data_IF_103414761316
#
_entry.id   IF_103414761316
#
_cell.length_a   1.000
_cell.length_b   1.000
_cell.length_c   1.000
_cell.angle_alpha   90.00
_cell.angle_beta   90.00
_cell.angle_gamma   90.00
#
_symmetry.space_group_name_H-M   'P 1'
#
loop_
_entity.id
_entity.type
_entity.pdbx_description
1 polymer ?
#
# COMPACT_ATOMS: atom_id res chain seq x y z
N UNK A 1 22.92 -4.04 -10.09
CA UNK A 1 24.18 -4.18 -9.65
C UNK A 1 24.24 -5.18 -8.97
N UNK A 2 25.26 -5.85 -9.18
CA UNK A 2 25.44 -7.41 -7.97
C UNK A 2 25.73 -6.64 -6.70
N UNK A 3 25.78 -6.95 -5.79
CA UNK A 3 25.96 -6.77 -4.37
C UNK A 3 27.71 -6.61 -4.15
N UNK A 4 28.58 -5.70 -4.28
CA UNK A 4 29.73 -6.04 -4.33
C UNK A 4 30.33 -6.98 -3.12
N UNK A 5 29.60 -7.12 -2.03
CA UNK A 5 29.73 -7.94 -0.80
C UNK A 5 28.84 -8.95 -0.39
N UNK A 6 28.58 -9.63 -1.10
CA UNK A 6 27.35 -10.90 -0.97
C UNK A 6 27.33 -11.59 0.67
N UNK A 7 28.64 -11.56 0.89
CA UNK A 7 28.40 -12.32 2.51
C UNK A 7 28.62 -10.65 3.81
N UNK A 8 28.24 -9.89 3.59
CA UNK A 8 27.50 -8.63 4.46
C UNK A 8 26.55 -8.95 4.89
N UNK A 9 26.77 -9.08 6.42
CA UNK A 9 25.82 -9.51 7.13
C UNK A 9 24.81 -7.60 7.67
N UNK A 10 23.40 -7.46 6.94
CA UNK A 10 23.18 -6.52 7.54
C UNK A 10 22.27 -6.70 8.67
N UNK A 11 22.20 -5.25 9.46
CA UNK A 11 21.29 -5.21 10.77
C UNK A 11 19.69 -5.65 10.28
N UNK A 12 19.16 -5.09 8.91
CA UNK A 12 17.99 -5.34 8.78
C UNK A 12 17.50 -5.62 6.95
N UNK A 13 17.01 -6.69 6.46
CA UNK A 13 15.96 -6.20 5.09
C UNK A 13 14.47 -6.15 5.32
N UNK A 14 14.24 -5.48 4.62
CA UNK A 14 12.56 -5.12 4.34
C UNK A 14 12.58 -5.72 3.11
N UNK A 15 11.31 -6.53 3.07
CA UNK A 15 10.82 -6.97 1.78
C UNK A 15 9.40 -6.03 1.32
N UNK A 16 9.32 -5.55 0.32
CA UNK A 16 8.66 -4.46 -0.34
C UNK A 16 8.79 -3.01 0.23
N UNK A 17 8.81 -2.25 -0.85
CA UNK A 17 9.11 -0.90 -0.59
C UNK A 17 7.66 -0.09 -0.95
N UNK A 18 6.62 -0.30 -0.19
CA UNK A 18 5.21 0.15 0.35
C UNK A 18 5.50 0.87 1.81
N UNK A 19 4.60 1.96 1.58
CA UNK A 19 4.61 2.53 2.73
C UNK A 19 4.88 2.39 3.89
N UNK A 20 4.52 1.36 4.63
CA UNK A 20 5.14 0.29 5.68
C UNK A 20 6.47 -0.05 5.47
N UNK A 21 6.59 -0.77 4.50
CA UNK A 21 8.75 -1.16 4.53
C UNK A 21 9.19 -0.10 4.72
N UNK A 22 9.05 1.56 3.75
CA UNK A 22 10.01 2.23 3.72
C UNK A 22 9.43 3.35 4.93
N UNK A 23 8.80 3.13 5.70
CA UNK A 23 8.72 4.25 6.91
C UNK A 23 9.24 3.27 7.97
N UNK A 24 9.69 1.73 7.64
CA UNK A 24 9.94 1.05 8.71
C UNK A 24 11.93 1.23 8.56
N UNK A 25 12.21 1.35 6.77
CA UNK A 25 13.53 1.45 7.06
C UNK A 25 14.54 2.63 7.36
N UNK A 26 13.28 3.90 7.14
CA UNK A 26 13.98 5.74 7.33
C UNK A 26 14.48 5.17 8.61
N UNK A 27 13.47 5.25 10.02
CA UNK A 27 13.83 5.54 11.34
C UNK A 27 15.17 4.54 12.03
N UNK A 28 14.90 3.46 11.04
CA UNK A 28 16.23 2.04 11.64
C UNK A 28 17.47 2.72 10.75
N UNK A 29 17.18 3.12 9.23
CA UNK A 29 18.36 3.68 9.00
C UNK A 29 19.26 5.17 9.20
N UNK A 30 18.04 5.85 10.20
CA UNK A 30 18.79 7.22 10.87
C UNK A 30 19.02 6.60 12.42
N UNK A 31 18.64 5.72 12.90
CA UNK A 31 19.39 5.10 14.34
C UNK A 31 20.93 4.42 13.59
N UNK A 32 21.29 4.55 12.14
CA UNK A 32 22.73 3.85 11.85
C UNK A 32 22.48 2.55 11.54
N UNK A 33 21.47 1.63 12.18
CA UNK A 33 21.43 0.32 11.29
C UNK A 33 21.54 0.16 9.78
N UNK A 34 22.26 -0.46 9.03
CA UNK A 34 22.48 -1.18 7.61
C UNK A 34 21.28 -1.89 7.71
N UNK A 35 20.13 -0.67 6.49
CA UNK A 35 19.00 -1.89 6.13
C UNK A 35 19.43 -1.95 4.28
N UNK A 36 18.38 -2.77 3.97
CA UNK A 36 18.66 -3.40 2.20
C UNK A 36 16.75 -3.38 2.55
N UNK A 37 16.39 -2.43 2.00
CA UNK A 37 14.68 -2.36 1.15
C UNK A 37 14.81 -3.57 -0.19
N UNK A 38 14.21 -4.56 -0.69
CA UNK A 38 13.94 -5.57 -1.88
C UNK A 38 12.35 -4.93 -2.30
N UNK A 39 12.41 -4.68 -3.51
CA UNK A 39 11.04 -4.54 -4.11
C UNK A 39 11.05 -4.69 -5.03
N UNK A 40 9.72 -5.70 -5.25
CA UNK A 40 9.53 -6.66 -6.58
C UNK A 40 9.30 -5.77 -8.01
N UNK A 41 8.32 -4.88 -8.12
CA UNK A 41 8.60 -3.67 -8.57
C UNK A 41 9.28 -3.02 -9.37
N UNK A 42 9.39 -2.68 -10.18
CA UNK A 42 9.97 -1.00 -10.59
C UNK A 42 9.67 0.10 -10.29
N UNK A 43 8.65 0.14 -9.33
CA UNK A 43 8.56 1.23 -8.64
C UNK A 43 8.37 1.01 -7.05
N UNK A 44 8.47 2.18 -5.96
CA UNK A 44 8.06 2.21 -5.06
C UNK A 44 6.45 2.56 -4.34
N UNK A 45 6.10 2.53 -3.20
CA UNK A 45 5.12 2.73 -2.84
C UNK A 45 3.53 1.57 -3.08
N UNK A 46 4.06 0.91 -3.83
CA UNK A 46 3.17 -0.22 -3.90
C UNK A 46 1.50 0.13 -4.14
N UNK A 47 0.77 0.24 -3.32
CA UNK A 47 -0.59 0.42 -3.50
C UNK A 47 -0.74 1.80 -3.85
N UNK A 48 -0.05 2.43 -3.67
CA UNK A 48 -0.16 4.28 -3.66
C UNK A 48 0.17 4.23 -5.36
N UNK A 49 -0.61 4.38 -6.19
CA UNK A 49 -0.53 4.63 -7.79
C UNK A 49 -1.05 5.61 -7.93
N UNK A 50 -0.11 6.44 -8.81
CA UNK A 50 -0.62 7.55 -9.00
C UNK A 50 -0.30 7.47 -10.76
N UNK A 51 -0.95 8.07 -11.52
CA UNK A 51 -0.56 8.29 -13.15
C UNK A 51 -0.47 10.15 -13.53
N UNK A 52 -0.08 10.21 -14.22
CA UNK A 52 0.15 11.81 -14.50
C UNK A 52 -1.12 11.92 -16.04
N UNK A 53 -1.79 13.04 -15.35
CA UNK A 53 -2.95 13.77 -16.59
C UNK A 53 -2.80 15.13 -16.92
N UNK A 54 -3.16 15.24 -17.68
CA UNK A 54 -3.50 17.44 -17.88
C UNK A 54 -4.20 17.56 -17.43
N UNK A 55 -3.42 18.09 -16.63
CA UNK A 55 -3.23 19.21 -15.36
C UNK A 55 -3.24 18.53 -13.53
N UNK A 56 -2.71 17.79 -14.00
CA UNK A 56 -2.41 16.95 -12.61
C UNK A 56 -2.14 15.62 -12.61
N UNK A 57 -1.95 14.73 -11.30
CA UNK A 57 -1.96 13.66 -10.81
C UNK A 57 -3.39 13.03 -11.01
N UNK A 58 -3.59 11.67 -10.96
CA UNK A 58 -4.79 10.98 -10.64
C UNK A 58 -4.18 9.88 -9.61
N UNK A 59 -5.44 9.70 -8.60
CA UNK A 59 -4.92 8.36 -8.57
C UNK A 59 -5.84 6.74 -8.38
N UNK A 60 -4.85 6.03 -9.08
CA UNK A 60 -5.42 4.59 -8.93
C UNK A 60 -5.08 3.40 -8.05
N UNK A 61 -4.22 4.12 -7.15
CA UNK A 61 -4.62 3.23 -5.85
C UNK A 61 -5.51 3.62 -4.67
N UNK A 62 -4.39 4.24 -3.33
CA UNK A 62 -5.55 5.11 -2.37
C UNK A 62 -5.27 6.51 -2.88
N UNK A 63 -6.20 7.15 -2.12
CA UNK A 63 -6.62 8.37 -2.86
C UNK A 63 -6.84 9.07 -1.45
N UNK A 64 -7.46 9.21 -0.27
CA UNK A 64 -7.40 10.19 0.71
C UNK A 64 -7.04 8.88 1.87
N UNK A 65 -7.08 10.18 2.97
CA UNK A 65 -6.85 9.76 5.08
C UNK A 65 -7.83 10.83 5.61
N UNK A 66 -8.17 10.36 6.53
CA UNK A 66 -9.27 11.09 7.31
C UNK A 66 -8.27 12.14 8.66
N UNK A 67 -8.86 12.75 9.17
CA UNK A 67 -8.13 13.96 10.20
C UNK A 67 -8.43 12.86 11.35
N UNK A 68 -8.88 11.90 11.50
CA UNK A 68 -8.37 11.14 12.89
C UNK A 68 -7.45 9.88 12.26
N UNK A 69 -6.55 10.31 11.62
CA UNK A 69 -5.38 9.26 11.00
C UNK A 69 -4.30 10.12 11.40
N UNK A 70 -3.86 10.08 12.52
CA UNK A 70 -2.73 10.61 13.30
C UNK A 70 -1.33 10.75 12.12
N UNK A 71 -0.68 9.34 12.27
CA UNK A 71 0.07 8.93 11.53
C UNK A 71 0.93 9.69 10.76
N UNK A 72 -0.66 9.64 9.28
CA UNK A 72 -0.21 10.07 8.04
C UNK A 72 -0.80 11.68 7.92
N UNK A 73 -1.48 12.32 8.95
CA UNK A 73 -1.39 13.52 9.28
C UNK A 73 -0.02 14.53 9.47
N UNK A 74 0.12 13.49 10.30
CA UNK A 74 1.94 13.86 10.93
C UNK A 74 3.12 14.22 9.80
N UNK A 75 3.10 12.52 9.17
CA UNK A 75 3.90 12.66 8.04
C UNK A 75 3.72 13.44 7.04
N UNK A 76 2.51 13.90 6.62
CA UNK A 76 2.48 15.09 5.35
C UNK A 76 2.65 16.14 5.71
N UNK A 77 2.62 16.72 7.18
CA UNK A 77 3.27 17.89 7.99
C UNK A 77 4.52 17.89 7.80
N UNK A 78 5.44 16.69 8.28
CA UNK A 78 6.62 16.39 8.79
C UNK A 78 7.38 16.91 7.03
N UNK A 79 7.46 16.17 6.36
CA UNK A 79 7.57 16.18 5.00
C UNK A 79 6.87 17.16 3.76
N UNK A 80 6.02 17.57 4.19
CA UNK A 80 5.85 18.75 3.03
C UNK A 80 4.86 18.89 2.03
N UNK A 81 4.60 17.24 2.27
CA UNK A 81 2.98 16.86 1.37
C UNK A 81 2.01 18.09 0.93
N UNK A 82 1.94 18.46 0.08
CA UNK A 82 0.87 19.28 -0.23
C UNK A 82 -0.70 18.29 -0.50
N UNK A 83 -1.40 19.34 0.23
CA UNK A 83 -3.00 18.37 0.53
C UNK A 83 -3.74 19.34 0.60
N UNK A 84 -5.20 18.77 0.51
CA UNK A 84 -6.25 19.80 0.02
C UNK A 84 -7.43 19.00 0.50
N UNK A 85 -8.76 19.83 0.64
CA UNK A 85 -10.16 19.05 1.27
C UNK A 85 -10.92 18.27 -0.09
N UNK A 86 -11.12 17.28 0.07
CA UNK A 86 -12.20 16.40 -0.66
C UNK A 86 -13.65 17.05 -0.93
N UNK A 87 -14.02 17.30 -2.01
CA UNK A 87 -15.23 17.78 -2.46
C UNK A 87 -16.04 17.25 -2.22
N UNK A 88 -16.90 17.93 -1.42
CA UNK A 88 -18.22 17.44 -0.69
C UNK A 88 -19.34 18.50 -1.09
N UNK A 89 -19.19 19.53 -1.77
CA UNK A 89 -20.81 20.02 -2.02
C UNK A 89 -21.26 19.61 -3.04
N UNK A 90 -22.83 19.54 -3.24
CA UNK A 90 -23.52 18.95 -4.10
C UNK A 90 -24.67 17.87 -3.84
N UNK A 91 -25.18 17.32 -4.75
CA UNK A 91 -25.85 16.00 -3.89
C UNK A 91 -25.42 14.76 -4.85
N UNK A 92 -26.15 13.99 -4.29
CA UNK A 92 -25.37 12.47 -4.09
C UNK A 92 -26.59 11.59 -5.65
N UNK A 93 -25.97 11.43 -6.50
CA UNK A 93 -26.84 10.32 -7.21
C UNK A 93 -26.97 9.32 -7.00
N UNK A 94 -28.60 8.40 -6.92
CA UNK A 94 -28.34 7.10 -6.57
C UNK A 94 -29.33 6.43 -7.45
N UNK A 95 -29.22 5.38 -8.17
CA UNK A 95 -29.58 4.44 -9.04
C UNK A 95 -29.72 3.00 -8.59
N UNK A 96 -31.37 2.78 -8.83
CA UNK A 96 -31.61 1.62 -7.95
C UNK A 96 -32.04 0.44 -9.69
N UNK A 97 -33.04 -0.76 -9.62
CA UNK A 97 -33.13 -1.29 -10.54
C UNK A 97 -34.04 -0.90 -11.37
N UNK A 98 -34.80 0.67 -10.64
CA UNK A 98 -36.13 1.33 -11.75
C UNK A 98 -35.81 2.71 -12.00
N UNK A 99 -35.03 3.23 -11.28
CA UNK A 99 -34.37 4.56 -11.88
C UNK A 99 -33.71 5.17 -10.97
N UNK A 100 -32.73 6.82 -11.63
CA UNK A 100 -31.99 7.51 -10.92
C UNK A 100 -32.49 8.83 -10.11
N UNK A 101 -32.17 8.63 -8.89
CA UNK A 101 -32.68 9.45 -8.09
C UNK A 101 -31.24 10.56 -7.38
N UNK A 102 -32.04 11.86 -7.56
CA UNK A 102 -30.94 12.84 -6.57
C UNK A 102 -31.40 13.20 -5.14
N UNK A 103 -30.01 12.86 -4.13
CA UNK A 103 -30.69 13.48 -2.94
C UNK A 103 -29.66 14.11 -2.49
N UNK A 104 -30.60 15.12 -2.11
CA UNK A 104 -29.81 16.28 -1.47
C UNK A 104 -28.45 16.37 -0.71
N UNK A 105 -27.61 17.33 -0.81
CA UNK A 105 -26.13 16.79 -0.23
C UNK A 105 -25.14 15.48 -0.99
N UNK A 106 -24.08 15.44 -0.21
CA UNK A 106 -23.10 14.32 -0.58
C UNK A 106 -23.37 13.40 0.79
N UNK A 107 -23.74 12.10 0.30
CA UNK A 107 -24.55 11.20 0.95
C UNK A 107 -23.14 10.04 1.27
N UNK A 108 -22.79 10.32 0.41
CA UNK A 108 -21.59 8.95 0.20
C UNK A 108 -19.92 9.14 0.77
N UNK A 109 -19.63 10.76 0.75
CA UNK A 109 -18.32 11.14 0.99
C UNK A 109 -18.55 11.30 2.24
N UNK A 110 -17.77 11.78 3.07
CA UNK A 110 -17.17 11.97 4.32
C UNK A 110 -15.70 12.98 4.42
N UNK A 111 -15.81 13.89 4.78
CA UNK A 111 -14.35 14.60 5.28
C UNK A 111 -13.16 13.96 5.53
N UNK A 112 -12.52 14.92 4.55
CA UNK A 112 -11.40 13.61 4.55
C UNK A 112 -10.33 14.74 3.46
N UNK A 113 -9.19 14.17 3.29
CA UNK A 113 -8.20 14.77 2.44
C UNK A 113 -7.44 14.27 1.17
N UNK A 114 -6.79 14.64 0.51
CA UNK A 114 -6.58 14.57 -0.74
C UNK A 114 -5.26 14.84 -1.10
N UNK A 115 -3.85 14.28 -1.66
CA UNK A 115 -2.58 14.79 -2.33
C UNK A 115 -2.79 15.32 -3.50
N UNK A 116 -2.55 16.73 -3.12
CA UNK A 116 -2.05 17.39 -4.66
C UNK A 116 -1.28 16.83 -5.42
N UNK A 117 -0.29 16.05 -5.21
CA UNK A 117 0.51 15.28 -6.40
C UNK A 117 0.37 14.16 -6.30
N UNK A 118 -0.88 13.48 -5.92
CA UNK A 118 -1.48 11.95 -5.76
C UNK A 118 -0.54 11.65 -4.76
N UNK A 119 -1.52 10.73 -4.00
CA UNK A 119 -1.08 9.78 -2.92
C UNK A 119 0.73 9.29 -2.93
N UNK A 120 0.82 8.65 -3.82
CA UNK A 120 1.94 8.43 -4.15
C UNK A 120 3.44 9.28 -3.54
N UNK A 121 3.07 10.18 -3.66
CA UNK A 121 4.16 11.77 -2.86
C UNK A 121 4.43 11.28 -1.69
N UNK A 122 3.48 10.52 -1.19
CA UNK A 122 4.07 9.75 0.25
C UNK A 122 4.77 8.93 0.32
N UNK A 123 5.01 8.27 -0.50
CA UNK A 123 6.30 7.06 -0.70
C UNK A 123 7.28 7.80 -1.13
N UNK A 124 7.19 8.96 -2.16
CA UNK A 124 8.37 9.27 -2.63
C UNK A 124 8.82 10.11 -1.36
N UNK A 125 8.20 10.91 -0.89
CA UNK A 125 8.69 11.58 1.06
C UNK A 125 9.64 10.40 1.77
N UNK A 126 9.10 9.51 2.18
CA UNK A 126 9.67 8.66 2.53
C UNK A 126 10.77 8.06 2.21
N UNK A 127 10.83 7.61 1.06
CA UNK A 127 12.01 6.84 0.38
C UNK A 127 13.41 8.26 0.22
N UNK A 128 12.84 9.57 0.22
CA UNK A 128 14.06 10.44 0.18
C UNK A 128 14.73 10.65 1.42
N UNK A 129 14.43 10.01 2.53
CA UNK A 129 15.03 9.64 3.93
C UNK A 129 16.38 9.02 3.60
N UNK A 130 16.04 8.00 2.64
CA UNK A 130 16.98 6.79 2.22
C UNK A 130 18.01 6.98 1.86
N UNK A 131 19.16 6.77 2.22
CA UNK A 131 20.23 6.12 1.65
C UNK A 131 20.10 5.81 0.04
N UNK A 132 20.87 6.25 -0.95
CA UNK A 132 20.42 6.33 -2.67
C UNK A 132 20.74 4.81 -2.73
N UNK A 133 21.51 3.76 -2.46
CA UNK A 133 21.56 2.36 -2.40
C UNK A 133 20.97 1.74 -1.56
N UNK A 134 19.85 2.34 -0.46
CA UNK A 134 18.96 1.47 0.56
C UNK A 134 18.22 0.55 0.14
N UNK A 135 17.51 0.69 -1.30
CA UNK A 135 16.08 0.56 -2.20
C UNK A 135 16.67 -0.31 -3.35
N UNK A 136 16.11 -1.63 -3.85
CA UNK A 136 16.27 -2.74 -4.68
C UNK A 136 15.30 -2.50 -5.33
N UNK A 137 14.84 -2.13 -6.79
CA UNK A 137 13.69 -2.40 -6.93
C UNK A 137 14.15 -3.40 -8.05
N UNK A 138 13.02 -3.85 -8.48
CA UNK A 138 12.69 -5.42 -9.62
C UNK A 138 13.41 -6.50 -8.75
N UNK A 139 13.43 -6.54 -8.09
CA UNK A 139 14.48 -7.29 -6.93
C UNK A 139 13.40 -8.50 -5.85
N UNK A 140 12.51 -9.20 -6.80
CA UNK A 140 11.51 -10.20 -5.76
C UNK A 140 12.40 -11.27 -4.94
N UNK A 141 12.06 -11.10 -4.22
CA UNK A 141 12.70 -12.23 -2.85
C UNK A 141 11.89 -13.34 -3.41
N UNK A 142 12.71 -14.73 -2.81
CA UNK A 142 11.60 -16.04 -2.95
C UNK A 142 12.33 -16.95 -2.01
N UNK A 143 12.92 -16.84 -1.38
CA UNK A 143 13.30 -17.99 0.12
C UNK A 143 13.52 -16.98 1.26
N UNK A 144 13.58 -17.29 2.28
CA UNK A 144 14.08 -16.73 3.65
C UNK A 144 14.13 -17.93 4.27
N UNK A 145 15.52 -18.60 4.28
CA UNK A 145 15.81 -19.54 5.38
C UNK A 145 16.89 -18.85 6.93
N UNK A 146 16.32 -19.03 7.58
CA UNK A 146 16.80 -19.13 8.70
C UNK A 146 18.04 -20.13 9.70
N UNK A 147 19.12 -20.30 9.07
CA UNK A 147 20.15 -21.61 9.28
C UNK A 147 20.38 -21.70 11.04
N UNK A 148 20.45 -20.52 11.86
CA UNK A 148 20.99 -20.28 12.97
C UNK A 148 20.26 -19.27 13.72
N UNK A 149 19.82 -19.03 14.68
CA UNK A 149 18.83 -17.83 15.58
C UNK A 149 19.88 -16.45 15.91
N UNK A 150 21.14 -16.37 14.87
CA UNK A 150 21.66 -14.77 14.43
C UNK A 150 21.54 -14.79 13.09
N UNK A 151 21.09 -15.28 12.36
CA UNK A 151 21.20 -14.91 10.46
C UNK A 151 19.90 -15.48 10.03
N UNK A 152 19.29 -14.53 9.63
CA UNK A 152 18.38 -14.60 8.14
C UNK A 152 19.54 -15.07 6.69
N UNK A 153 18.64 -15.02 6.03
CA UNK A 153 19.58 -15.51 4.43
C UNK A 153 18.29 -15.67 3.20
N UNK A 154 17.91 -14.47 3.05
CA UNK A 154 17.27 -13.84 2.11
C UNK A 154 17.87 -13.85 0.24
N UNK A 155 17.45 -14.63 -0.21
CA UNK A 155 16.97 -15.15 -1.98
C UNK A 155 16.32 -14.47 -2.72
N UNK A 156 16.90 -13.47 -3.51
CA UNK A 156 16.08 -12.37 -4.21
C UNK A 156 16.67 -12.83 -6.02
N UNK A 157 16.01 -11.56 -6.83
CA UNK A 157 16.58 -12.45 -8.01
C UNK A 157 18.14 -11.18 -8.40
N UNK A 158 18.15 -10.91 -7.41
CA UNK A 158 19.51 -10.23 -7.62
C UNK A 158 20.91 -11.05 -7.13
N UNK A 159 20.44 -11.64 -6.25
CA UNK A 159 20.72 -13.01 -5.22
C UNK A 159 20.72 -13.07 -4.04
N UNK A 160 21.42 -13.49 -3.19
CA UNK A 160 21.79 -13.43 -1.71
C UNK A 160 22.08 -12.62 -1.03
N UNK A 161 21.36 -12.82 0.47
CA UNK A 161 21.30 -11.46 1.47
C UNK A 161 21.92 -11.83 2.71
N UNK A 162 22.26 -11.38 3.63
CA UNK A 162 22.58 -11.52 4.76
C UNK A 162 21.95 -10.60 5.64
N UNK A 163 21.04 -10.70 6.83
CA UNK A 163 20.77 -10.17 8.03
C UNK A 163 20.09 -10.66 9.60
N UNK A 164 20.21 -9.66 9.95
CA UNK A 164 20.00 -9.99 11.52
C UNK A 164 18.24 -10.16 11.64
N UNK A 165 17.73 -9.19 11.21
CA UNK A 165 16.05 -9.26 10.93
C UNK A 165 15.25 -8.87 9.55
N UNK A 166 14.92 -9.96 9.49
CA UNK A 166 13.64 -9.37 8.13
C UNK A 166 12.23 -9.15 8.53
N UNK A 167 11.96 -8.15 8.12
CA UNK A 167 10.79 -7.28 7.80
C UNK A 167 9.62 -7.42 6.39
N UNK A 168 8.48 -8.45 6.58
CA UNK A 168 7.61 -8.62 6.15
C UNK A 168 6.65 -7.52 5.61
N UNK A 169 7.20 -6.42 5.02
CA UNK A 169 6.18 -5.19 4.30
C UNK A 169 5.40 -5.31 2.97
N UNK A 170 4.74 -6.80 2.77
CA UNK A 170 4.02 -7.25 1.78
C UNK A 170 2.70 -7.89 2.47
N UNK A 171 1.72 -7.81 1.65
CA UNK A 171 0.53 -8.67 2.45
C UNK A 171 0.82 -10.21 2.79
N UNK A 172 -0.09 -10.55 3.70
CA UNK A 172 0.36 -12.06 4.76
C UNK A 172 0.04 -12.94 3.28
N UNK A 173 -0.49 -13.04 2.85
CA UNK A 173 -1.43 -14.10 1.95
C UNK A 173 -0.76 -14.00 0.83
N UNK A 174 -0.21 -12.81 0.13
CA UNK A 174 1.19 -12.82 -0.65
C UNK A 174 2.23 -13.34 -0.62
N UNK A 175 2.74 -13.32 1.09
CA UNK A 175 3.73 -13.69 1.30
C UNK A 175 4.30 -15.20 1.39
N UNK A 176 2.86 -15.54 2.09
CA UNK A 176 3.20 -17.51 1.69
C UNK A 176 3.01 -18.20 0.68
N UNK A 177 2.54 -17.06 -0.56
CA UNK A 177 2.11 -17.46 -1.75
C UNK A 177 3.37 -17.72 -2.50
N UNK A 178 4.39 -16.84 -2.20
CA UNK A 178 5.14 -16.09 -3.29
C UNK A 178 6.90 -16.16 -2.85
N UNK A 179 7.21 -16.68 -1.02
CA UNK A 179 8.04 -16.92 -0.43
C UNK A 179 8.54 -17.80 -0.07
N UNK A 180 9.30 -19.22 0.06
CA UNK A 180 9.54 -20.42 0.51
C UNK A 180 10.46 -19.86 1.95
N UNK A 181 9.95 -20.57 3.07
CA UNK A 181 10.53 -20.39 4.63
C UNK A 181 10.98 -21.51 5.27
N UNK A 182 12.61 -21.67 5.34
CA UNK A 182 13.14 -22.57 5.78
C UNK A 182 13.72 -22.12 7.86
N UNK A 183 12.84 -22.63 8.27
CA UNK A 183 12.00 -23.66 8.97
C UNK A 183 10.91 -23.01 8.43
N UNK A 184 9.59 -23.69 7.98
CA UNK A 184 8.59 -23.35 7.35
C UNK A 184 7.91 -22.69 8.06
N UNK A 185 7.15 -21.30 7.98
CA UNK A 185 6.24 -20.70 9.04
C UNK A 185 5.41 -22.00 10.08
N UNK A 186 5.11 -21.90 11.25
CA UNK A 186 3.72 -22.78 11.59
C UNK A 186 2.44 -22.57 11.17
N UNK A 187 2.16 -23.67 11.06
CA UNK A 187 1.22 -24.04 10.23
C UNK A 187 -0.49 -23.24 10.53
N UNK A 188 -0.60 -22.45 11.67
CA UNK A 188 -1.00 -21.86 12.01
C UNK A 188 -1.46 -20.70 12.02
N UNK A 189 0.17 -20.17 11.78
CA UNK A 189 0.57 -19.25 11.16
C UNK A 189 0.59 -19.00 9.72
N UNK A 190 0.87 -20.05 9.09
CA UNK A 190 0.63 -19.74 7.17
C UNK A 190 -0.91 -19.93 7.13
N UNK A 191 -1.85 -20.63 7.46
CA UNK A 191 -3.09 -20.62 7.77
C UNK A 191 -3.66 -19.25 7.68
N UNK A 192 -3.37 -19.06 8.86
CA UNK A 192 -3.94 -17.56 9.08
C UNK A 192 -3.62 -16.39 7.74
N UNK A 193 -2.37 -17.06 7.36
CA UNK A 193 -1.51 -15.31 6.62
C UNK A 193 -2.62 -15.98 5.05
N UNK A 194 -2.76 -16.96 4.48
CA UNK A 194 -3.42 -17.32 3.71
C UNK A 194 -4.56 -16.97 3.38
N UNK A 195 -5.16 -16.86 4.53
CA UNK A 195 -7.15 -16.45 4.71
C UNK A 195 -6.86 -15.04 4.71
N UNK A 196 -6.00 -14.30 4.94
CA UNK A 196 -5.96 -12.94 5.65
C UNK A 196 -6.14 -11.85 4.30
N UNK A 197 -7.66 -11.40 3.91
CA UNK A 197 -7.65 -11.18 2.85
C UNK A 197 -6.61 -9.72 2.40
N UNK A 198 -6.28 -9.45 0.94
CA UNK A 198 -5.43 -8.15 0.64
C UNK A 198 -6.48 -7.13 0.46
N UNK A 199 -6.10 -5.73 1.06
CA UNK A 199 -7.28 -4.59 1.10
C UNK A 199 -6.98 -4.07 -0.40
N UNK A 200 -7.97 -4.52 -1.55
CA UNK A 200 -8.07 -3.80 -2.77
C UNK A 200 -7.46 -4.98 -3.92
N UNK A 201 -7.61 -6.60 -3.12
CA UNK A 201 -7.09 -7.40 -3.84
C UNK A 201 -7.99 -8.16 -4.73
N UNK A 202 -9.46 -7.62 -4.59
CA UNK A 202 -10.31 -8.16 -4.86
C UNK A 202 -11.55 -6.64 -6.33
N UNK A 203 -10.69 -5.43 -5.94
CA UNK A 203 -11.02 -4.63 -6.31
C UNK A 203 -10.47 -3.74 -8.02
N UNK A 204 -11.08 -3.35 -8.85
CA UNK A 204 -11.11 -2.72 -9.85
C UNK A 204 -11.22 -1.22 -9.73
N UNK A 205 -9.97 -0.42 -10.24
CA UNK A 205 -10.69 1.17 -9.42
C UNK A 205 -10.46 1.44 -11.46
N UNK A 206 -11.53 2.31 -10.75
CA UNK A 206 -11.59 3.24 -12.78
C UNK A 206 -11.51 4.63 -12.03
N UNK A 207 -10.60 5.54 -13.05
CA UNK A 207 -10.67 7.03 -12.62
C UNK A 207 -11.19 7.76 -14.65
N UNK A 208 -12.13 8.65 -14.70
CA UNK A 208 -12.35 8.99 -15.73
C UNK A 208 -11.99 10.47 -15.27
N UNK A 209 -11.56 10.77 -16.36
CA UNK A 209 -11.12 12.41 -16.92
C UNK A 209 -11.66 13.21 -17.64
N UNK A 210 -11.84 14.88 -17.70
CA UNK A 210 -12.93 15.35 -18.10
C UNK A 210 -12.66 16.40 -18.35
N UNK A 211 -12.61 17.87 -19.33
CA UNK A 211 -12.11 18.75 -19.61
C UNK A 211 -12.42 19.65 -18.46
N UNK A 212 -13.85 19.80 -18.04
CA UNK A 212 -13.95 20.55 -16.60
C UNK A 212 -15.02 19.55 -15.78
N UNK A 213 -15.16 19.86 -14.29
CA UNK A 213 -15.90 19.01 -13.77
C UNK A 213 -17.80 19.85 -13.34
N UNK A 214 -17.72 19.29 -14.90
CA UNK A 214 -19.41 19.79 -15.25
C UNK A 214 -20.21 19.57 -14.43
N UNK A 215 -20.40 18.15 -13.43
CA UNK A 215 -21.40 18.12 -12.60
C UNK A 215 -21.69 18.55 -11.35
N UNK A 216 -20.47 19.63 -11.17
CA UNK A 216 -20.22 20.63 -10.00
C UNK A 216 -21.11 22.11 -10.36
N UNK A 217 -21.59 22.28 -12.01
CA UNK A 217 -22.31 23.38 -12.51
C UNK A 217 -23.46 22.78 -12.93
N UNK A 218 -23.92 21.65 -12.50
CA UNK A 218 -25.05 21.36 -11.76
C UNK A 218 -25.68 20.88 -10.86
N UNK A 219 -25.06 21.38 -9.58
CA UNK A 219 -25.24 21.07 -8.67
C UNK A 219 -25.05 20.01 -7.91
N UNK A 220 -24.27 19.12 -8.75
CA UNK A 220 -23.94 17.58 -8.14
C UNK A 220 -22.52 17.49 -7.49
N UNK A 221 -22.52 16.76 -6.24
CA UNK A 221 -21.23 16.31 -5.55
C UNK A 221 -19.80 15.32 -6.24
N UNK A 222 -20.41 15.05 -7.46
CA UNK A 222 -19.38 13.92 -7.99
C UNK A 222 -19.70 12.76 -7.01
N UNK A 223 -20.24 11.96 -6.20
CA UNK A 223 -20.48 11.50 -5.74
C UNK A 223 -22.25 10.72 -5.88
N UNK A 224 -21.99 9.25 -6.64
CA UNK A 224 -22.85 8.41 -6.47
C UNK A 224 -22.96 6.90 -6.34
N UNK A 225 -24.09 6.14 -5.88
CA UNK A 225 -24.36 4.97 -5.70
C UNK A 225 -24.88 4.35 -6.42
N UNK A 226 -24.58 3.22 -7.25
CA UNK A 226 -25.55 2.42 -8.34
C UNK A 226 -25.12 1.06 -8.34
N UNK A 227 -26.61 0.48 -8.39
CA UNK A 227 -26.94 -0.77 -8.38
C UNK A 227 -26.94 -1.22 -9.96
N UNK A 228 -26.56 -0.33 -11.07
CA UNK A 228 -27.02 -1.15 -11.97
C UNK A 228 -25.67 -0.59 -12.99
N UNK A 229 -24.89 -1.82 -13.18
CA UNK A 229 -23.69 -1.42 -13.89
C UNK A 229 -22.11 -2.08 -13.43
N UNK A 230 -21.33 -1.48 -13.57
CA UNK A 230 -19.80 -2.00 -13.28
C UNK A 230 -19.38 -1.61 -11.76
N UNK A 231 -19.56 -0.03 -11.90
CA UNK A 231 -19.09 0.59 -10.91
C UNK A 231 -20.09 0.60 -9.34
N UNK A 232 -19.92 0.34 -8.40
CA UNK A 232 -20.75 0.39 -7.39
C UNK A 232 -20.82 2.14 -6.63
N UNK A 233 -19.82 2.15 -6.64
CA UNK A 233 -19.41 3.90 -5.96
C UNK A 233 -18.32 4.61 -6.88
N UNK A 234 -18.56 5.65 -6.79
CA UNK A 234 -17.88 6.81 -7.66
C UNK A 234 -17.72 8.06 -7.01
N UNK A 235 -16.93 8.81 -6.93
CA UNK A 235 -16.54 9.78 -6.07
C UNK A 235 -15.91 10.85 -7.12
N UNK A 236 -15.97 12.30 -6.57
CA UNK A 236 -15.25 13.63 -7.21
C UNK A 236 -13.31 12.82 -7.25
N UNK A 237 -13.15 13.13 -8.09
CA UNK A 237 -11.34 13.14 -7.99
C UNK A 237 -10.82 13.88 -7.98
N UNK A 238 -11.77 15.02 -8.58
CA UNK A 238 -10.94 16.52 -9.22
C UNK A 238 -9.62 16.69 -8.16
N UNK A 239 -8.77 17.52 -8.60
CA UNK A 239 -7.80 18.07 -8.47
C UNK A 239 -7.95 19.47 -7.43
N UNK A 240 -7.09 20.08 -6.53
CA UNK A 240 -7.18 21.48 -6.36
C UNK A 240 -8.23 22.24 -7.66
N UNK A 241 -9.13 23.37 -6.70
CA UNK A 241 -10.19 24.20 -7.75
C UNK A 241 -10.68 23.52 -9.08
N UNK A 242 -10.90 21.95 -9.15
CA UNK A 242 -11.18 20.94 -9.87
C UNK A 242 -10.48 20.55 -11.27
N UNK A 243 -9.01 21.19 -10.93
CA UNK A 243 -8.11 19.97 -11.98
C UNK A 243 -7.03 19.41 -11.56
N UNK A 244 -6.81 17.99 -11.88
CA UNK A 244 -7.88 17.50 -12.83
C UNK A 244 -8.96 17.50 -13.16
N UNK A 245 -10.27 18.09 -13.64
CA UNK A 245 -11.79 16.99 -13.23
C UNK A 245 -11.90 15.89 -13.53
N UNK A 246 -12.03 15.04 -13.17
CA UNK A 246 -11.93 13.68 -13.13
C UNK A 246 -13.39 13.16 -11.74
N UNK A 247 -13.96 11.82 -12.32
CA UNK A 247 -14.57 11.07 -11.58
C UNK A 247 -13.53 9.77 -11.20
N UNK A 248 -14.16 9.01 -10.01
CA UNK A 248 -13.75 7.19 -9.40
C UNK A 248 -14.40 6.70 -9.12
N UNK A 249 -14.79 5.32 -9.46
CA UNK A 249 -15.06 4.69 -8.86
C UNK A 249 -14.56 3.11 -9.11
N UNK A 250 -15.25 2.83 -7.94
CA UNK A 250 -14.74 0.92 -7.84
C UNK A 250 -15.66 -0.26 -8.23
N UNK A 251 -15.34 -1.22 -8.88
CA UNK A 251 -15.99 -2.34 -9.25
C UNK A 251 -15.32 -3.50 -9.16
N UNK A 252 -16.14 -4.47 -8.94
CA UNK A 252 -15.74 -5.80 -8.25
C UNK A 252 -14.94 -6.53 -9.71
N UNK A 253 -13.70 -7.13 -9.15
CA UNK A 253 -13.15 -7.72 -10.15
C UNK A 253 -13.97 -9.00 -11.12
N UNK A 254 -14.79 -9.75 -10.32
CA UNK A 254 -15.59 -10.50 -11.02
C UNK A 254 -16.82 -10.03 -12.17
N UNK A 255 -16.43 -9.58 -12.18
CA UNK A 255 -17.96 -8.62 -12.90
C UNK A 255 -17.57 -7.90 -14.12
N UNK A 256 -16.13 -8.89 -15.12
CA UNK A 256 -15.98 -8.29 -16.21
C UNK A 256 -16.25 -9.47 -17.63
N UNK A 257 -16.60 -9.81 -17.32
CA UNK A 257 -18.02 -10.14 -18.71
C UNK A 257 -17.62 -9.25 -20.34
N UNK A 258 -16.38 -8.81 -20.54
CA UNK A 258 -17.06 -8.36 -22.12
C UNK A 258 -16.33 -6.90 -22.19
N UNK A 259 -16.44 -5.91 -22.58
CA UNK A 259 -16.26 -4.46 -22.44
C UNK A 259 -16.30 -3.70 -21.26
N UNK A 260 -15.59 -4.10 -20.49
CA UNK A 260 -15.97 -3.04 -19.01
C UNK A 260 -15.84 -1.59 -19.27
N UNK A 261 -14.99 -0.98 -20.41
CA UNK A 261 -15.03 0.41 -20.73
C UNK A 261 -16.27 0.99 -21.46
N UNK A 262 -17.07 0.48 -22.33
CA UNK A 262 -18.59 1.19 -22.97
C UNK A 262 -19.67 0.98 -21.86
N UNK A 263 -19.36 -0.14 -20.61
CA UNK A 263 -20.30 -0.33 -19.90
C UNK A 263 -20.32 0.60 -18.70
N UNK A 264 -19.13 1.16 -18.40
CA UNK A 264 -18.46 2.16 -17.39
C UNK A 264 -19.27 3.18 -18.22
N UNK A 265 -19.01 3.73 -19.51
CA UNK A 265 -19.19 5.40 -20.18
C UNK A 265 -20.32 5.23 -20.17
N UNK A 266 -21.53 3.88 -20.32
CA UNK A 266 -22.87 4.15 -19.96
C UNK A 266 -23.53 4.28 -19.37
N UNK A 267 -23.04 3.67 -18.13
CA UNK A 267 -23.44 4.18 -16.45
C UNK A 267 -22.68 5.56 -16.30
N UNK A 268 -21.67 6.51 -16.19
CA UNK A 268 -21.38 7.56 -16.27
C UNK A 268 -22.21 8.60 -16.77
N UNK A 269 -22.57 8.34 -18.33
CA UNK A 269 -23.87 8.86 -18.59
C UNK A 269 -24.81 9.10 -18.16
N UNK A 270 -25.50 8.14 -17.52
CA UNK A 270 -27.15 7.91 -16.82
C UNK A 270 -27.11 8.39 -15.41
N UNK A 271 -25.45 8.31 -14.91
CA UNK A 271 -25.83 8.88 -13.38
C UNK A 271 -25.31 10.45 -13.59
N UNK A 272 -24.65 10.95 -14.97
CA UNK A 272 -24.26 12.31 -14.29
C UNK A 272 -24.23 13.25 -15.90
N UNK A 273 -25.50 12.19 -17.08
CA UNK A 273 -25.61 12.86 -18.31
C UNK A 273 -25.18 13.14 -19.17
N UNK A 274 -25.14 13.54 -20.40
CA UNK A 274 -24.95 13.22 -21.66
C UNK A 274 -23.18 13.61 -21.60
N UNK A 275 -22.54 15.05 -20.67
CA UNK A 275 -21.47 15.08 -20.78
C UNK A 275 -20.28 14.14 -20.43
N UNK A 276 -20.92 13.15 -19.56
CA UNK A 276 -19.98 11.80 -18.56
C UNK A 276 -19.88 10.71 -20.30
N UNK A 277 -20.80 11.03 -20.64
CA UNK A 277 -20.49 9.76 -21.69
C UNK A 277 -19.22 9.79 -22.38
N UNK A 278 -18.15 10.65 -22.97
CA UNK A 278 -16.98 10.69 -23.40
C UNK A 278 -16.27 11.43 -22.49
N UNK A 279 -15.31 10.73 -21.57
CA UNK A 279 -14.61 11.14 -20.98
C UNK A 279 -13.02 11.01 -21.79
N UNK A 280 -12.08 12.41 -21.52
CA UNK A 280 -10.96 12.59 -22.25
C UNK A 280 -9.89 11.00 -22.01
N UNK A 281 -10.01 10.73 -20.92
CA UNK A 281 -9.09 9.31 -20.07
C UNK A 281 -10.26 8.54 -19.60
N UNK A 282 -9.91 7.50 -20.16
CA UNK A 282 -10.76 6.05 -19.11
C UNK A 282 -9.36 5.41 -18.27
N UNK A 283 -9.24 5.28 -17.53
CA UNK A 283 -7.77 4.50 -16.47
C UNK A 283 -8.53 3.32 -15.79
N UNK A 284 -8.25 2.48 -15.89
CA UNK A 284 -8.54 1.18 -15.46
C UNK A 284 -7.15 0.50 -14.65
N UNK A 285 -7.16 0.30 -13.15
CA UNK A 285 -6.26 -0.51 -12.99
C UNK A 285 -7.09 -1.52 -11.86
N UNK A 286 -6.94 -2.80 -12.76
CA UNK A 286 -7.38 -3.76 -11.62
C UNK A 286 -6.00 -4.62 -10.79
N UNK A 287 -6.30 -4.49 -9.76
CA UNK A 287 -5.52 -4.74 -8.42
C UNK A 287 -5.57 -6.23 -8.28
N UNK A 288 -6.71 -6.83 -9.00
CA UNK A 288 -7.07 -8.42 -8.24
C UNK A 288 -5.78 -8.99 -9.77
N UNK A 289 -5.46 -8.41 -10.52
CA UNK A 289 -4.29 -9.00 -11.78
C UNK A 289 -3.31 -8.55 -10.67
N UNK A 290 -2.89 -7.75 -10.48
CA UNK A 290 -1.35 -7.12 -9.80
C UNK A 290 -1.21 -8.35 -9.06
N UNK A 291 0.22 -8.75 -10.06
CA UNK A 291 0.60 -9.82 -9.29
C UNK A 291 1.69 -9.63 -7.60
N UNK A 292 1.99 -8.50 -7.81
CA UNK A 292 2.62 -8.09 -6.43
C UNK A 292 1.62 -7.31 -5.17
N UNK A 293 0.31 -7.52 -5.42
CA UNK A 293 -0.83 -7.21 -4.73
C UNK A 293 -1.45 -7.98 -4.62
N UNK A 294 -1.90 -9.17 -5.18
CA UNK A 294 -2.88 -10.12 -4.88
C UNK A 294 -2.24 -11.86 -5.17
N UNK A 295 -2.19 -12.37 -4.37
CA UNK A 295 -1.70 -13.93 -4.64
C UNK A 295 -3.12 -14.43 -5.42
N UNK A 296 -2.29 -15.71 -6.43
CA UNK A 296 -2.76 -16.54 -7.20
C UNK A 296 -4.02 -17.26 -6.56
N UNK A 297 -5.41 -17.36 -6.97
CA UNK A 297 -6.33 -17.72 -5.70
C UNK A 297 -6.03 -19.27 -6.03
N UNK A 298 -6.34 -19.54 -4.16
CA UNK A 298 -5.88 -20.71 -3.88
C UNK A 298 -7.50 -21.62 -3.49
N UNK A 299 -8.74 -20.78 -3.90
CA UNK A 299 -9.50 -21.95 -3.63
C UNK A 299 -10.07 -21.51 -2.48
N UNK A 300 -9.65 -20.61 -1.35
CA UNK A 300 -10.18 -19.79 -0.03
C UNK A 300 -10.65 -19.20 0.03
N UNK A 301 -12.02 -19.25 0.62
CA UNK A 301 -12.52 -17.20 0.86
C UNK A 301 -11.85 -17.17 1.64
N UNK A 302 -11.16 -15.52 1.50
CA UNK A 302 -10.60 -14.78 2.20
C UNK A 302 -11.48 -14.35 3.50
N UNK A 303 -11.31 -13.98 4.67
CA UNK A 303 -11.80 -13.58 5.64
C UNK A 303 -11.14 -12.34 6.30
N UNK A 304 -12.35 -11.14 6.27
CA UNK A 304 -11.87 -9.64 6.71
C UNK A 304 -11.51 -9.92 7.94
N UNK A 305 -12.12 -10.32 8.85
CA UNK A 305 -12.16 -10.60 10.66
C UNK A 305 -10.38 -10.56 11.11
N UNK A 306 -9.48 -11.19 9.96
CA UNK A 306 -8.37 -11.79 10.09
C UNK A 306 -7.42 -10.70 9.91
N UNK A 307 -7.89 -9.27 9.21
CA UNK A 307 -6.97 -8.31 9.37
C UNK A 307 -6.31 -8.01 11.10
N UNK A 308 -5.34 -7.51 10.88
CA UNK A 308 -5.24 -6.85 12.19
C UNK A 308 -4.74 -7.85 13.37
N UNK A 309 -5.29 -9.14 13.14
CA UNK A 309 -5.47 -10.52 14.05
C UNK A 309 -3.50 -10.44 14.89
N UNK A 310 -3.79 -10.78 16.30
CA UNK A 310 -3.09 -11.09 17.23
C UNK A 310 -1.47 -11.92 17.05
N UNK A 311 -1.25 -12.26 16.22
CA UNK A 311 -0.62 -13.24 16.24
C UNK A 311 0.83 -12.80 15.17
N UNK A 312 0.20 -11.58 14.29
CA UNK A 312 1.04 -10.62 13.37
C UNK A 312 1.70 -9.97 14.19
N UNK A 313 1.22 -9.32 15.64
CA UNK A 313 2.08 -9.10 16.74
C UNK A 313 3.22 -9.55 16.77
N UNK A 314 3.82 -10.96 16.94
CA UNK A 314 4.43 -11.62 17.23
C UNK A 314 5.61 -11.42 16.10
N UNK A 315 6.60 -11.98 16.80
CA UNK A 315 8.02 -12.04 15.83
C UNK A 315 7.89 -13.74 15.86
N UNK A 316 8.78 -13.95 14.77
CA UNK A 316 8.84 -15.29 14.39
C UNK A 316 10.55 -16.17 14.08
N UNK A 317 10.64 -17.09 13.85
CA UNK A 317 11.96 -17.36 13.42
C UNK A 317 12.76 -17.10 14.33
N UNK A 318 13.29 -17.70 15.77
CA UNK A 318 14.14 -16.88 16.65
C UNK A 318 13.97 -15.19 16.61
N UNK A 319 12.79 -14.55 16.78
CA UNK A 319 12.75 -13.39 16.78
C UNK A 319 12.92 -12.25 15.91
N UNK A 320 13.44 -12.95 14.37
CA UNK A 320 14.01 -12.55 13.36
C UNK A 320 12.73 -11.98 12.31
N UNK A 321 11.80 -12.80 12.46
CA UNK A 321 10.90 -12.04 11.14
C UNK A 321 9.90 -11.43 11.83
N UNK A 322 9.43 -10.24 11.21
CA UNK A 322 8.70 -9.53 11.40
C UNK A 322 7.02 -9.09 10.25
N UNK A 323 5.77 -8.84 10.92
CA UNK A 323 4.98 -8.62 10.05
C UNK A 323 4.86 -7.16 9.94
N UNK A 324 5.37 -6.60 9.01
CA UNK A 324 4.76 -4.98 8.92
C UNK A 324 3.64 -4.28 7.94
N UNK A 325 3.27 -5.07 7.26
CA UNK A 325 1.87 -4.64 5.95
C UNK A 325 0.98 -4.45 7.15
N UNK A 326 -0.04 -3.30 6.58
CA UNK A 326 -1.28 -2.79 6.96
C UNK A 326 -2.34 -3.62 7.53
N UNK A 327 -2.12 -4.78 6.38
CA UNK A 327 -3.12 -5.78 6.89
C UNK A 327 -2.86 -6.91 8.41
N UNK A 328 -1.80 -6.32 8.79
CA UNK A 328 -1.21 -7.06 9.97
C UNK A 328 -0.81 -5.44 10.93
N UNK A 329 -1.73 -4.74 10.86
CA UNK A 329 -1.82 -3.80 11.93
C UNK A 329 -2.92 -3.85 12.94
N UNK A 330 -2.94 -3.76 13.95
CA UNK A 330 -3.86 -3.59 15.25
C UNK A 330 -4.51 -2.89 14.86
N UNK A 331 -4.63 -1.74 14.23
CA UNK A 331 -5.68 -0.57 14.34
C UNK A 331 -5.12 0.16 12.77
N UNK A 332 -6.41 0.43 12.08
CA UNK A 332 -6.83 0.96 10.45
C UNK A 332 -6.31 -0.05 9.65
N UNK A 333 -6.10 -1.64 9.77
CA UNK A 333 -5.99 -2.33 9.12
C UNK A 333 -6.50 -2.38 7.68
N UNK A 334 -5.53 -2.45 6.40
CA UNK A 334 -6.33 -2.07 5.16
C UNK A 334 -6.00 -0.18 4.59
N UNK A 335 -6.05 0.75 5.52
CA UNK A 335 -5.37 2.08 5.69
C UNK A 335 -4.17 2.05 5.47
N UNK A 336 -3.58 3.31 5.02
CA UNK A 336 -2.25 3.87 4.94
C UNK A 336 -1.45 4.05 6.44
N UNK A 337 -2.54 4.75 7.21
CA UNK A 337 -2.67 4.35 8.42
C UNK A 337 -1.99 3.01 9.06
N UNK A 338 -2.93 2.23 9.18
CA UNK A 338 -2.61 0.68 9.48
C UNK A 338 -1.30 0.44 8.99
N UNK A 339 -0.36 1.01 7.77
CA UNK A 339 0.55 0.79 7.41
C UNK A 339 1.80 1.36 7.93
N UNK A 340 1.55 2.72 8.44
CA UNK A 340 2.24 3.30 9.59
C UNK A 340 2.34 2.72 11.15
N UNK A 341 1.22 2.07 11.26
CA UNK A 341 1.13 1.62 12.81
C UNK A 341 1.84 -0.09 13.12
N UNK A 342 2.03 -0.43 11.59
CA UNK A 342 2.68 -1.96 11.80
C UNK A 342 4.56 -1.66 11.65
N UNK A 343 4.63 -0.42 11.07
CA UNK A 343 5.85 -0.20 10.92
C UNK A 343 6.41 0.43 11.78
N UNK A 344 5.74 1.40 12.72
CA UNK A 344 6.22 1.84 14.27
C UNK A 344 6.45 0.22 15.12
N UNK A 345 5.57 -0.07 15.26
CA UNK A 345 5.64 -1.13 16.40
C UNK A 345 6.96 -2.33 15.78
N UNK A 346 7.32 -2.81 14.47
CA UNK A 346 8.45 -3.03 13.94
C UNK A 346 9.66 -2.68 14.44
N UNK A 347 9.47 -1.27 14.07
CA UNK A 347 10.78 -0.46 14.37
C UNK A 347 11.22 -0.69 15.71
N UNK A 348 10.27 0.03 16.45
CA UNK A 348 10.67 -0.19 18.07
C UNK A 348 11.48 -1.62 18.32
N UNK A 349 10.45 -3.27 18.17
CA UNK A 349 11.12 -4.42 18.06
C UNK A 349 12.04 -4.55 17.66
N UNK A 350 12.60 -4.08 16.55
CA UNK A 350 13.96 -4.29 15.91
C UNK A 350 15.17 -3.51 16.52
N UNK A 351 14.88 -2.31 16.60
CA UNK A 351 16.08 -1.75 17.57
C UNK A 351 16.17 -2.06 18.84
N UNK A 352 15.25 -1.96 19.18
CA UNK A 352 15.32 -2.73 20.88
C UNK A 352 16.39 -4.11 20.96
N UNK A 353 15.94 -4.76 19.75
CA UNK A 353 16.40 -6.44 19.87
C UNK A 353 18.33 -5.66 19.40
N UNK A 354 18.78 -4.79 18.12
CA UNK A 354 19.61 -4.96 17.90
C UNK A 354 20.59 -4.13 18.69
N UNK A 355 19.93 -3.52 19.79
CA UNK A 355 20.48 -2.62 21.18
C UNK A 355 21.05 -3.72 22.16
N UNK A 356 20.40 -4.81 22.31
CA UNK A 356 20.43 -5.83 23.49
C UNK A 356 21.52 -6.66 22.59
N UNK A 357 21.92 -6.60 21.28
CA UNK A 357 23.10 -7.76 20.65
C UNK A 357 24.08 -6.94 20.67
N UNK A 358 23.74 -5.25 20.89
CA UNK A 358 25.12 -4.81 20.81
C UNK A 358 25.82 -4.32 22.19
N UNK A 359 24.99 -5.04 23.54
CA UNK A 359 25.48 -4.85 24.88
C UNK A 359 25.51 -6.27 25.40
N UNK A 360 25.69 -7.10 24.28
CA UNK A 360 25.69 -8.92 24.56
C UNK A 360 27.36 -9.10 24.06
N UNK A 361 27.66 -8.58 23.06
CA UNK A 361 28.99 -8.51 22.08
C UNK A 361 29.79 -8.03 23.16
N UNK A 362 30.93 -9.16 23.41
CA UNK A 362 31.93 -9.21 23.89
C UNK A 362 32.89 -8.23 23.84
N UNK A 363 33.45 -7.32 24.35
CA UNK A 363 34.50 -6.04 24.53
C UNK A 363 35.91 -6.90 23.62
N UNK A 364 36.19 -5.63 22.33
CA UNK A 364 37.06 -6.13 21.84
C UNK A 364 38.34 -5.85 22.88
N UNK A 365 39.23 -7.54 22.56
CA UNK A 365 40.05 -7.99 23.48
C UNK A 365 41.21 -6.95 22.99
N UNK A 366 41.50 -6.32 23.92
CA UNK A 366 43.26 -5.52 23.72
C UNK A 366 44.13 -6.10 23.46
N UNK A 367 44.51 -6.58 22.41
CA UNK A 367 45.67 -7.21 21.92
C UNK A 367 46.33 -6.22 22.51
N UNK A 368 47.37 -6.34 24.54
CA UNK A 368 48.50 -5.87 24.45
C UNK A 368 49.92 -5.76 23.45
N UNK A 369 50.10 -4.76 22.54
CA UNK A 369 51.57 -4.70 22.20
C UNK A 369 52.35 -4.86 23.93
N UNK A 370 53.06 -6.12 23.75
CA UNK A 370 54.09 -6.28 24.58
C UNK A 370 54.86 -5.85 23.75
N UNK A 371 55.70 -4.45 23.46
CA UNK A 371 57.38 -4.55 23.52
C UNK A 371 58.37 -5.76 23.66
#
# INVERSE_FOLDING_TARGET
MIDEHPDRLRDAIVVGAGVAGLAAAGPLTAAGADVLVLEARDRIGGRLLGTSVPGGVVDLGATWYWEFEDRISTLVRRHGVATFDQHLAGDTVVEDATMVQRLPGNRLDVPARRYTDGAASVASALAGELPTDCVRMQDPVTSIDFPDPHRAVVSSRSGTHHARHVILALPPSLAVASIDFTPALPESLARLASLTPVWMGDVVKVVATYPTPFWRDQGLAGAAFSHRGPLQEIHDMSGPEGTPAALFGFARATNHDGDITTKIQRQLERLFGPAAADPTDLLVQDWSRDRWTNPPPNGETANRSLMGHPAYQRHFQYGRLHWAATETASQFAGHVEGALVAAERVVSTVQTALAEETEAAPAPSVEGKNT
#
